data_IF_355338117558
#
_entry.id   IF_355338117558
#
_cell.length_a   1.000
_cell.length_b   1.000
_cell.length_c   1.000
_cell.angle_alpha   90.00
_cell.angle_beta   90.00
_cell.angle_gamma   90.00
#
_symmetry.space_group_name_H-M   'P 1'
#
loop_
_entity.id
_entity.type
_entity.pdbx_description
1 polymer ?
#
# COMPACT_ATOMS: atom_id res chain seq x y z
N UNK A 1 19.08 1.63 3.07
CA UNK A 1 18.10 1.18 2.08
C UNK A 1 16.74 1.45 3.16
N UNK A 2 15.76 3.04 1.91
CA UNK A 2 15.22 3.18 2.56
C UNK A 2 13.59 2.22 2.59
N UNK A 3 13.74 1.01 1.85
CA UNK A 3 12.61 -0.21 1.92
C UNK A 3 12.74 -1.51 3.26
N UNK A 4 14.15 -1.61 3.31
CA UNK A 4 14.41 -2.54 4.55
C UNK A 4 14.50 -2.22 5.74
N UNK A 5 14.62 -0.38 6.13
CA UNK A 5 14.49 -0.46 7.63
C UNK A 5 13.60 0.43 7.71
N UNK A 6 12.15 0.24 8.56
CA UNK A 6 12.31 -0.38 9.82
C UNK A 6 11.56 -1.17 10.04
N UNK A 7 11.06 -2.23 9.14
CA UNK A 7 10.57 -3.11 8.57
C UNK A 7 10.41 -4.71 9.85
N UNK A 8 9.21 -4.87 10.50
CA UNK A 8 8.98 -5.80 11.42
C UNK A 8 9.07 -7.18 10.69
N UNK A 9 9.56 -8.24 10.50
CA UNK A 9 9.65 -9.83 9.79
C UNK A 9 9.78 -9.35 8.35
N UNK A 10 11.14 -8.36 8.60
CA UNK A 10 11.51 -8.27 6.73
C UNK A 10 12.32 -9.66 6.55
N UNK A 11 12.71 -10.00 7.35
CA UNK A 11 13.44 -11.62 7.10
C UNK A 11 12.61 -12.94 6.20
N UNK A 12 11.08 -12.40 6.95
CA UNK A 12 10.41 -13.32 5.70
C UNK A 12 9.78 -12.94 4.55
N UNK A 13 10.19 -12.01 4.54
CA UNK A 13 9.40 -11.13 3.08
C UNK A 13 10.80 -10.95 1.91
N UNK A 14 10.34 -10.63 0.88
CA UNK A 14 11.10 -10.38 -0.36
C UNK A 14 11.58 -11.31 -1.08
N UNK A 15 10.19 -12.06 -0.82
CA UNK A 15 10.56 -13.87 -1.67
C UNK A 15 9.71 -14.05 -2.94
N UNK A 16 10.01 -14.66 -3.90
CA UNK A 16 8.81 -14.82 -4.82
C UNK A 16 8.49 -16.18 -4.89
N UNK A 17 7.17 -15.53 -4.73
CA UNK A 17 5.93 -17.28 -4.10
C UNK A 17 5.21 -17.36 -5.69
N UNK A 18 4.41 -18.01 -5.56
CA UNK A 18 3.72 -18.75 -6.95
C UNK A 18 2.12 -18.17 -6.71
N UNK A 19 1.38 -16.62 -7.36
CA UNK A 19 0.29 -17.02 -7.21
C UNK A 19 -0.64 -17.09 -8.52
N UNK A 20 -1.79 -17.77 -8.15
CA UNK A 20 -2.84 -18.01 -8.86
C UNK A 20 -3.97 -17.06 -9.73
N UNK A 21 -3.48 -16.16 -9.30
CA UNK A 21 -4.09 -14.70 -10.03
C UNK A 21 -3.21 -13.94 -10.96
N UNK A 22 -1.87 -14.27 -10.93
CA UNK A 22 -0.82 -13.76 -12.06
C UNK A 22 -0.95 -14.47 -13.61
N UNK A 23 -0.93 -13.61 -14.40
CA UNK A 23 -1.33 -14.27 -15.48
C UNK A 23 -0.14 -13.82 -16.71
N UNK A 24 -0.04 -14.17 -17.83
CA UNK A 24 1.46 -13.88 -18.42
C UNK A 24 0.88 -13.00 -19.83
N UNK A 25 -0.40 -12.88 -19.74
CA UNK A 25 -1.74 -12.20 -21.31
C UNK A 25 -1.04 -10.91 -20.82
N UNK A 26 -0.91 -10.24 -20.05
CA UNK A 26 -1.20 -8.88 -19.72
C UNK A 26 0.40 -8.82 -18.68
N UNK A 27 1.38 -7.66 -18.87
CA UNK A 27 2.59 -7.65 -18.01
C UNK A 27 3.91 -9.03 -18.36
N UNK A 28 4.84 -9.06 -17.36
CA UNK A 28 5.49 -9.88 -17.18
C UNK A 28 5.51 -11.46 -16.51
N UNK A 29 3.63 -11.65 -15.77
CA UNK A 29 4.20 -12.43 -14.82
C UNK A 29 4.49 -12.53 -14.07
N UNK A 30 5.24 -11.39 -13.18
CA UNK A 30 5.55 -11.03 -11.88
C UNK A 30 4.72 -9.97 -11.43
N UNK A 31 4.73 -9.94 -10.42
CA UNK A 31 3.56 -9.00 -9.89
C UNK A 31 4.11 -9.11 -7.97
N UNK A 32 4.64 -7.52 -8.43
CA UNK A 32 4.98 -6.55 -6.41
C UNK A 32 3.51 -7.62 -5.96
N UNK A 33 3.70 -7.88 -4.41
CA UNK A 33 2.80 -8.10 -3.44
C UNK A 33 2.92 -7.37 -2.74
N UNK A 34 1.82 -7.04 -2.03
CA UNK A 34 1.48 -6.25 -0.96
C UNK A 34 0.69 -6.38 0.19
N UNK A 35 1.28 -7.31 1.41
CA UNK A 35 0.22 -8.14 1.74
C UNK A 35 -0.90 -7.08 3.05
N UNK A 36 -0.52 -6.16 2.80
CA UNK A 36 -1.26 -4.84 3.96
C UNK A 36 -2.02 -4.25 2.76
N UNK A 37 -2.17 -3.90 2.06
CA UNK A 37 -3.11 -2.97 0.92
C UNK A 37 -3.51 -4.04 -0.23
N UNK A 38 -3.71 -5.19 -0.21
CA UNK A 38 -4.26 -5.46 -1.55
C UNK A 38 -5.34 -7.10 -0.81
N UNK A 39 -6.07 -7.34 -0.98
CA UNK A 39 -7.02 -8.49 -0.57
C UNK A 39 -6.22 -9.78 -1.12
N UNK A 40 -6.33 -9.87 -2.60
CA UNK A 40 -5.22 -11.31 -3.08
C UNK A 40 -3.61 -11.03 -2.33
N UNK A 41 -3.13 -9.86 -2.34
CA UNK A 41 -2.12 -10.36 -2.31
C UNK A 41 -1.64 -10.57 -0.60
N UNK A 42 -2.80 -10.31 0.52
CA UNK A 42 -3.00 -10.64 1.57
C UNK A 42 -3.29 -11.88 1.84
N UNK A 43 -4.17 -12.67 1.00
CA UNK A 43 -4.21 -13.92 1.14
C UNK A 43 -3.00 -14.73 0.37
N UNK A 44 -2.29 -14.37 -0.50
CA UNK A 44 -1.48 -15.20 -1.63
C UNK A 44 -0.05 -14.88 0.16
N UNK A 45 0.07 -13.71 0.55
CA UNK A 45 1.06 -13.73 1.75
C UNK A 45 0.45 -14.56 2.89
N UNK A 46 -0.84 -15.13 3.36
CA UNK A 46 -0.60 -15.62 4.45
C UNK A 46 -1.17 -16.97 3.96
N UNK A 47 -1.34 -17.46 2.88
CA UNK A 47 -0.40 -18.85 2.43
C UNK A 47 1.03 -19.34 2.44
N UNK A 48 1.33 -18.31 1.91
CA UNK A 48 2.95 -18.61 2.45
C UNK A 48 3.47 -18.31 3.54
N UNK A 49 3.07 -17.61 4.56
CA UNK A 49 3.31 -17.56 6.12
C UNK A 49 4.26 -15.89 5.52
N UNK A 50 3.93 -14.85 4.75
CA UNK A 50 4.23 -13.76 4.75
C UNK A 50 3.38 -13.32 5.17
N UNK A 51 4.46 -12.54 6.61
CA UNK A 51 3.35 -11.37 7.28
C UNK A 51 3.45 -10.05 7.06
N UNK A 52 1.92 -9.42 7.36
CA UNK A 52 2.20 -7.77 7.03
C UNK A 52 3.15 -7.06 7.50
N UNK A 53 3.61 -6.52 6.46
CA UNK A 53 5.28 -5.39 7.04
C UNK A 53 4.49 -4.41 7.31
N UNK A 54 4.68 -3.81 8.71
CA UNK A 54 4.48 -2.72 9.56
C UNK A 54 6.19 -2.29 9.92
N UNK A 55 5.53 -0.94 10.42
CA UNK A 55 6.82 -0.47 10.78
C UNK A 55 6.23 0.58 12.30
N UNK A 56 7.43 0.90 13.17
CA UNK A 56 6.98 1.47 14.19
C UNK A 56 7.29 3.22 13.50
N UNK A 57 5.66 4.04 14.53
CA UNK A 57 5.55 5.04 14.76
C UNK A 57 6.51 5.62 15.84
N UNK A 58 6.23 7.29 15.91
CA UNK A 58 7.20 8.13 16.52
C UNK A 58 6.46 7.37 18.16
N UNK A 59 5.16 6.76 18.62
CA UNK A 59 5.30 6.21 19.81
C UNK A 59 5.17 4.88 20.05
N UNK A 60 6.48 4.36 19.00
CA UNK A 60 6.65 3.02 18.97
C UNK A 60 5.53 1.69 18.57
N UNK A 61 4.66 2.21 18.09
CA UNK A 61 3.35 1.44 17.57
C UNK A 61 3.66 0.57 16.22
N UNK A 62 3.20 -0.89 16.06
CA UNK A 62 3.32 -1.19 14.95
C UNK A 62 1.93 -0.76 14.03
N UNK A 63 2.82 0.09 12.64
CA UNK A 63 1.31 0.73 11.98
C UNK A 63 1.94 0.21 10.34
N UNK A 64 1.07 0.73 9.51
CA UNK A 64 1.17 0.55 8.17
C UNK A 64 1.84 1.78 7.54
N UNK A 65 2.21 1.79 6.70
CA UNK A 65 2.98 3.18 5.99
C UNK A 65 2.07 4.30 5.53
N UNK A 66 0.73 3.59 5.49
CA UNK A 66 -0.19 4.84 5.15
C UNK A 66 -1.36 4.60 6.34
N UNK A 67 -2.08 5.87 6.70
CA UNK A 67 -3.00 5.99 7.30
C UNK A 67 -4.04 5.46 6.84
N UNK A 68 -5.20 5.74 8.00
CA UNK A 68 -7.12 5.76 7.22
C UNK A 68 -6.97 6.50 6.25
N UNK A 69 -6.75 7.87 6.46
CA UNK A 69 -7.18 9.01 5.46
C UNK A 69 -5.58 8.99 3.84
N UNK A 70 -5.01 8.09 3.74
CA UNK A 70 -4.29 7.68 2.41
C UNK A 70 -2.90 8.63 2.69
N UNK A 71 -2.60 9.02 4.23
CA UNK A 71 -1.21 9.86 4.60
C UNK A 71 -0.37 8.75 4.95
N UNK A 72 1.10 8.76 4.59
CA UNK A 72 2.06 8.56 4.63
C UNK A 72 2.77 8.77 6.29
N UNK A 73 2.49 7.91 7.13
CA UNK A 73 3.24 8.37 8.29
C UNK A 73 4.40 9.11 8.61
N UNK A 74 4.53 9.54 9.40
CA UNK A 74 5.55 10.74 9.67
C UNK A 74 7.30 9.92 9.40
N UNK A 75 7.54 8.60 9.54
CA UNK A 75 8.88 8.25 9.25
C UNK A 75 9.09 8.60 7.79
N UNK A 76 7.45 8.04 7.00
CA UNK A 76 8.03 7.43 5.51
C UNK A 76 8.22 8.98 4.77
N UNK A 77 7.25 9.85 5.67
CA UNK A 77 7.02 11.50 4.84
C UNK A 77 8.51 12.05 5.41
N UNK A 78 9.05 11.65 6.28
CA UNK A 78 10.13 12.64 6.46
C UNK A 78 11.59 11.76 5.46
N UNK A 79 11.38 11.01 5.26
CA UNK A 79 12.51 10.38 4.22
C UNK A 79 11.95 11.02 2.62
N UNK A 80 10.60 11.18 2.40
CA UNK A 80 10.34 11.91 1.30
C UNK A 80 10.82 13.05 1.32
N UNK A 81 10.40 13.69 2.21
CA UNK A 81 10.89 15.34 2.17
C UNK A 81 12.19 15.45 2.34
N UNK A 82 13.17 14.19 2.87
CA UNK A 82 14.50 14.60 2.73
C UNK A 82 14.97 14.13 1.47
N UNK A 83 14.35 13.52 0.50
CA UNK A 83 14.54 12.95 -1.05
C UNK A 83 14.47 14.58 -1.73
N UNK A 84 12.93 14.99 -1.42
CA UNK A 84 12.75 16.01 -2.10
C UNK A 84 14.38 17.02 -2.27
N UNK A 85 14.55 17.38 -0.56
CA UNK A 85 15.54 18.30 -0.45
C UNK A 85 17.06 17.65 -1.74
N UNK A 86 17.38 16.47 -1.35
CA UNK A 86 18.38 15.73 -1.50
C UNK A 86 18.68 16.09 -2.71
N UNK A 87 17.85 15.75 -3.82
CA UNK A 87 17.76 15.60 -5.24
C UNK A 87 16.73 16.86 -6.31
N UNK A 88 17.13 18.07 -4.64
CA UNK A 88 16.00 19.29 -5.51
C UNK A 88 15.17 19.27 -6.76
N UNK A 89 14.33 18.31 -6.17
CA UNK A 89 12.93 18.22 -6.65
C UNK A 89 12.08 19.12 -6.79
N UNK A 90 11.94 19.74 -7.85
CA UNK A 90 10.71 20.89 -8.31
C UNK A 90 9.59 20.48 -7.78
N UNK A 91 8.84 21.31 -7.05
CA UNK A 91 7.16 20.95 -6.47
C UNK A 91 6.68 22.60 -6.42
N UNK A 92 5.51 22.07 -6.87
CA UNK A 92 4.58 23.34 -6.51
C UNK A 92 4.23 24.36 -5.60
N UNK A 93 4.39 23.37 -4.09
CA UNK A 93 4.98 24.26 -3.10
C UNK A 93 6.39 23.58 -2.14
N UNK A 94 6.95 24.13 -1.13
CA UNK A 94 7.75 23.63 -0.12
C UNK A 94 6.81 22.22 0.77
N UNK A 95 7.49 21.05 0.36
CA UNK A 95 7.23 19.73 1.22
C UNK A 95 7.65 19.71 2.22
N UNK A 96 7.23 19.09 3.14
CA UNK A 96 6.70 18.94 4.55
C UNK A 96 6.67 17.52 4.75
N UNK A 97 6.62 16.96 5.82
CA UNK A 97 6.51 15.60 6.20
C UNK A 97 5.29 14.82 6.08
N UNK A 98 4.32 15.78 6.30
CA UNK A 98 3.05 15.52 6.70
C UNK A 98 2.73 16.18 5.08
N UNK A 99 3.27 16.14 4.26
CA UNK A 99 2.28 16.88 3.06
C UNK A 99 2.27 15.45 1.69
N UNK A 100 2.61 14.26 2.12
CA UNK A 100 2.81 13.10 1.44
C UNK A 100 1.05 12.26 1.32
N UNK A 101 0.95 11.86 0.42
CA UNK A 101 -0.50 11.16 0.35
C UNK A 101 -0.53 10.02 -0.70
N UNK A 102 -1.64 9.09 -0.58
CA UNK A 102 -1.39 8.34 -1.63
C UNK A 102 -2.40 8.97 -2.62
N UNK A 103 -2.16 8.91 -4.00
CA UNK A 103 -2.51 9.49 -4.93
C UNK A 103 -3.72 10.17 -4.68
N UNK A 104 -4.47 8.62 -4.71
CA UNK A 104 -6.09 9.59 -4.85
C UNK A 104 -6.82 10.23 -3.47
N UNK A 105 -5.78 9.98 -2.36
CA UNK A 105 -6.49 10.96 -1.65
C UNK A 105 -5.79 12.05 -1.16
N UNK A 106 -4.97 12.62 -1.71
CA UNK A 106 -4.72 13.72 -1.87
C UNK A 106 -5.66 15.15 -2.03
N UNK A 107 -5.98 15.98 -1.72
CA UNK A 107 -6.82 17.59 -1.68
C UNK A 107 -6.34 18.36 -2.45
N UNK A 108 -4.71 17.98 -3.24
CA UNK A 108 -4.32 18.86 -3.84
C UNK A 108 -4.65 19.41 -4.89
N UNK A 109 -4.92 20.62 -5.64
CA UNK A 109 -4.80 20.42 -7.49
C UNK A 109 -4.06 20.23 -7.81
N UNK A 110 -3.94 19.02 -8.90
CA UNK A 110 -3.48 18.45 -9.62
C UNK A 110 -2.91 19.35 -10.71
N UNK A 111 -3.43 20.31 -11.26
CA UNK A 111 -3.29 20.89 -12.28
C UNK A 111 -2.36 22.72 -12.22
N UNK A 112 -1.86 22.49 -11.21
CA UNK A 112 -0.68 23.44 -10.55
C UNK A 112 0.29 23.33 -11.12
N UNK A 113 0.89 24.19 -11.80
CA UNK A 113 2.58 24.12 -12.24
C UNK A 113 3.29 23.60 -11.35
N UNK A 114 4.11 22.18 -11.96
CA UNK A 114 5.43 21.99 -10.92
C UNK A 114 4.80 20.51 -9.93
N UNK A 115 3.42 21.05 -10.11
CA UNK A 115 2.58 19.66 -9.13
C UNK A 115 2.80 18.05 -9.53
N UNK A 116 3.40 17.79 -8.64
CA UNK A 116 4.17 15.96 -8.42
C UNK A 116 3.17 15.60 -7.10
N UNK A 117 2.49 14.20 -7.73
CA UNK A 117 1.43 13.37 -6.58
C UNK A 117 2.44 12.64 -5.83
N UNK A 118 2.90 11.90 -5.25
CA UNK A 118 3.82 10.98 -3.84
C UNK A 118 4.74 9.86 -4.99
N UNK A 119 3.78 9.28 -5.68
CA UNK A 119 4.03 8.56 -6.86
C UNK A 119 5.58 8.49 -7.59
N UNK A 120 4.89 9.88 -8.09
CA UNK A 120 5.91 10.83 -9.25
C UNK A 120 6.99 10.90 -8.23
N UNK A 121 7.19 11.68 -7.13
CA UNK A 121 8.03 11.99 -6.51
C UNK A 121 9.26 10.34 -5.93
N UNK A 122 8.29 9.68 -5.50
CA UNK A 122 9.26 8.06 -4.98
C UNK A 122 9.70 8.24 -6.37
N UNK A 123 9.15 8.21 -7.55
CA UNK A 123 9.85 7.47 -8.98
C UNK A 123 11.23 8.43 -9.28
N UNK A 124 11.29 9.26 -8.77
CA UNK A 124 12.24 10.29 -9.41
C UNK A 124 13.24 9.81 -8.47
N UNK A 125 12.84 9.76 -7.00
CA UNK A 125 14.10 9.57 -6.17
C UNK A 125 14.94 8.38 -6.50
N UNK A 126 13.72 7.28 -6.78
CA UNK A 126 14.53 5.89 -7.07
C UNK A 126 15.21 5.74 -8.47
N UNK A 127 15.05 7.20 -9.14
CA UNK A 127 15.83 7.19 -10.30
C UNK A 127 17.17 7.65 -9.91
N UNK A 128 17.07 8.68 -9.37
CA UNK A 128 18.58 9.44 -8.69
C UNK A 128 19.44 8.23 -8.56
N UNK A 129 18.90 7.74 -7.48
CA UNK A 129 19.22 6.16 -6.73
C UNK A 129 19.95 5.26 -7.38
N UNK A 130 19.71 5.42 -8.67
CA UNK A 130 20.01 4.11 -9.79
C UNK A 130 19.41 2.68 -9.32
N UNK A 131 17.63 3.09 -8.15
CA UNK A 131 17.26 2.15 -8.21
C UNK A 131 16.30 1.70 -8.91
N UNK A 132 15.65 2.45 -9.66
CA UNK A 132 14.79 2.11 -10.80
C UNK A 132 14.82 1.45 -12.06
N UNK A 133 14.78 0.66 -12.53
CA UNK A 133 15.43 -0.02 -14.02
C UNK A 133 14.53 0.84 -15.29
N UNK A 134 12.95 0.93 -14.96
CA UNK A 134 12.35 1.68 -15.66
C UNK A 134 11.11 1.69 -15.20
N UNK A 135 10.45 3.51 -15.37
CA UNK A 135 9.34 3.65 -14.98
C UNK A 135 8.69 3.90 -16.22
N UNK A 136 7.24 3.87 -16.16
CA UNK A 136 6.19 4.06 -17.13
C UNK A 136 4.70 4.50 -16.64
N UNK A 137 3.88 4.73 -17.31
CA UNK A 137 2.60 5.50 -16.83
C UNK A 137 1.92 4.00 -17.03
N UNK A 138 0.75 3.44 -16.38
CA UNK A 138 0.14 2.30 -16.21
C UNK A 138 -1.06 2.65 -16.25
N UNK A 139 -1.91 2.39 -17.18
CA UNK A 139 -3.29 2.61 -16.87
C UNK A 139 -4.17 1.22 -16.59
N UNK A 140 -4.89 1.25 -15.58
CA UNK A 140 -5.39 0.23 -14.87
C UNK A 140 -6.80 0.48 -14.30
N UNK A 141 -7.39 -0.40 -13.87
CA UNK A 141 -9.12 -0.25 -13.51
C UNK A 141 -8.84 -0.19 -11.62
N UNK A 142 -9.49 0.80 -11.05
CA UNK A 142 -9.13 0.83 -9.55
C UNK A 142 -10.57 1.00 -9.19
N UNK A 143 -10.63 0.55 -8.19
CA UNK A 143 -11.95 0.19 -7.27
C UNK A 143 -12.34 1.43 -6.72
N UNK A 144 -13.75 1.56 -6.90
CA UNK A 144 -14.60 2.79 -6.37
C UNK A 144 -15.28 2.12 -5.46
N UNK A 145 -15.67 3.36 -4.58
CA UNK A 145 -16.89 2.75 -3.46
C UNK A 145 -18.31 3.78 -4.34
N UNK A 146 -19.33 2.88 -4.57
CA UNK A 146 -20.27 2.64 -5.34
C UNK A 146 -21.19 3.53 -5.34
N UNK A 147 -20.47 4.53 -3.93
CA UNK A 147 -22.12 5.32 -3.33
C UNK A 147 -20.80 6.68 -3.65
N UNK A 148 -19.95 6.75 -3.21
CA UNK A 148 -19.27 8.08 -3.48
C UNK A 148 -18.36 8.56 -4.68
N UNK A 149 -18.00 7.53 -5.39
CA UNK A 149 -17.23 7.12 -6.42
C UNK A 149 -15.74 7.40 -6.41
N UNK A 150 -15.62 7.31 -4.98
CA UNK A 150 -14.45 7.73 -4.46
C UNK A 150 -13.35 6.21 -4.92
N UNK A 151 -12.01 6.67 -4.83
CA UNK A 151 -11.76 5.43 -4.80
C UNK A 151 -11.35 4.76 -3.37
N UNK A 152 -11.01 3.53 -3.28
CA UNK A 152 -11.19 2.66 -2.15
C UNK A 152 -9.94 1.85 -1.64
N UNK A 153 -9.17 2.34 -0.04
CA UNK A 153 -8.18 2.43 0.33
C UNK A 153 -8.47 0.71 0.97
N UNK A 154 -7.60 -0.05 0.07
CA UNK A 154 -7.60 -1.44 1.22
C UNK A 154 -6.45 -1.19 2.00
N UNK A 155 -7.29 -1.77 3.33
CA UNK A 155 -6.42 -1.35 5.00
C UNK A 155 -6.51 -2.58 5.57
N UNK A 156 -5.91 -3.11 6.17
CA UNK A 156 -5.99 -4.29 7.37
C UNK A 156 -6.98 -3.85 8.62
N UNK A 157 -8.04 -4.01 8.86
CA UNK A 157 -9.25 -3.92 9.49
C UNK A 157 -9.10 -5.25 11.01
N UNK A 158 -9.26 -5.20 12.35
CA UNK A 158 -9.56 -5.87 12.94
C UNK A 158 -11.44 -5.69 13.60
N UNK A 159 -11.42 -6.91 13.04
CA UNK A 159 -12.92 -7.22 12.48
C UNK A 159 -13.56 -8.81 13.59
N UNK A 160 -14.48 -8.42 14.49
CA UNK A 160 -15.36 -9.50 14.93
C UNK A 160 -15.90 -10.43 13.66
N UNK A 161 -15.85 -11.65 14.05
CA UNK A 161 -16.31 -13.05 12.90
C UNK A 161 -17.08 -13.83 13.48
N UNK A 162 -18.05 -13.86 13.60
CA UNK A 162 -19.17 -14.95 14.34
C UNK A 162 -18.89 -16.33 13.31
N UNK A 163 -18.12 -17.68 13.44
CA UNK A 163 -18.15 -18.79 12.56
C UNK A 163 -19.39 -19.27 12.63
N UNK A 164 -20.37 -19.08 11.58
CA UNK A 164 -21.79 -19.57 11.52
C UNK A 164 -21.78 -21.26 11.20
N UNK A 165 -20.75 -21.28 10.21
CA UNK A 165 -20.42 -22.79 10.30
C UNK A 165 -20.27 -23.55 11.23
N UNK A 166 -19.77 -23.49 12.30
CA UNK A 166 -19.40 -24.20 13.44
C UNK A 166 -21.00 -24.56 13.96
N UNK A 167 -22.29 -23.44 13.67
CA UNK A 167 -23.20 -23.92 14.41
C UNK A 167 -24.52 -24.12 13.27
N UNK A 168 -24.20 -24.34 12.07
CA UNK A 168 -24.82 -24.67 10.73
C UNK A 168 -26.26 -26.17 11.47
N UNK A 169 -25.56 -26.87 11.44
CA UNK A 169 -25.92 -28.30 11.82
C UNK A 169 -27.07 -28.41 12.90
N UNK A 170 -26.43 -27.66 14.00
CA UNK A 170 -27.41 -27.57 15.18
C UNK A 170 -28.60 -26.65 14.70
N UNK A 171 -28.21 -25.25 13.72
CA UNK A 171 -29.47 -24.12 13.23
C UNK A 171 -30.45 -25.43 12.59
N UNK A 172 -29.59 -26.07 11.30
CA UNK A 172 -30.68 -27.04 10.88
C UNK A 172 -31.44 -27.82 11.55
N UNK A 173 -30.91 -28.58 12.36
CA UNK A 173 -31.66 -29.52 13.55
C UNK A 173 -32.83 -28.81 13.93
N UNK A 174 -32.51 -27.67 14.57
CA UNK A 174 -33.79 -27.10 15.31
C UNK A 174 -34.85 -25.96 14.63
N UNK A 175 -34.37 -25.79 13.29
CA UNK A 175 -35.32 -25.46 12.52
C UNK A 175 -36.39 -26.86 11.81
N UNK A 176 -36.44 -27.87 12.24
CA UNK A 176 -36.72 -28.88 11.58
C UNK A 176 -38.52 -29.40 12.31
N UNK A 177 -38.28 -28.58 13.37
CA UNK A 177 -39.74 -28.33 14.66
C UNK A 177 -40.72 -27.24 13.58
#
# INVERSE_FOLDING_TARGET
DLYLQPFYDADKAFQVVAGDFVTTEDGTGVVHVSPTFGADDFRVAKQNGIPALTIKDELDNEVPTVDRKGKFISVIGKQLADGVKKFNIKTHKPLGVDDFYEKNYTNEDETKPDYKNTNVIISIILKEENKAFKVENYEHTYPHCWRTDKPVLYSPLDSWFIKTTALKDKMVELNKT
#
